data_IF_932188119310
#
_entry.id   IF_932188119310
#
_cell.length_a   1.000
_cell.length_b   1.000
_cell.length_c   1.000
_cell.angle_alpha   90.00
_cell.angle_beta   90.00
_cell.angle_gamma   90.00
#
_symmetry.space_group_name_H-M   'P 1'
#
loop_
_entity.id
_entity.type
_entity.pdbx_description
1 polymer ?
#
# COMPACT_ATOMS: atom_id res chain seq x y z
N UNK A 1 -0.16 -45.47 27.71
CA UNK A 1 0.05 -45.09 29.28
C UNK A 1 -1.66 -44.91 29.14
N UNK A 2 -2.25 -44.57 30.26
CA UNK A 2 -3.34 -43.76 30.52
C UNK A 2 -2.83 -42.26 30.90
N UNK A 3 -3.73 -41.34 29.81
CA UNK A 3 -3.45 -40.06 30.63
C UNK A 3 -3.88 -39.45 32.01
N UNK A 4 -2.85 -39.54 32.77
CA UNK A 4 -3.29 -38.51 33.86
C UNK A 4 -4.30 -37.57 33.34
N UNK A 5 -5.64 -37.56 34.19
CA UNK A 5 -6.23 -35.97 34.08
C UNK A 5 -5.45 -35.26 34.79
N UNK A 6 -5.58 -33.68 34.35
CA UNK A 6 -5.38 -32.36 34.74
C UNK A 6 -6.09 -32.15 35.54
N UNK A 7 -5.73 -31.50 36.81
CA UNK A 7 -6.37 -31.27 38.24
C UNK A 7 -7.41 -29.88 37.41
N UNK A 8 -8.43 -29.80 38.45
CA UNK A 8 -9.04 -28.68 38.64
C UNK A 8 -8.68 -27.73 38.71
N UNK A 9 -8.60 -26.90 38.32
CA UNK A 9 -7.66 -25.34 38.89
C UNK A 9 -9.01 -24.29 39.47
N UNK A 10 -8.82 -23.71 40.12
CA UNK A 10 -9.12 -22.76 41.51
C UNK A 10 -9.69 -21.31 40.72
N UNK A 11 -10.68 -20.96 40.81
CA UNK A 11 -10.54 -19.65 40.89
C UNK A 11 -9.99 -18.63 41.89
N UNK A 12 -9.05 -18.56 42.06
CA UNK A 12 -8.37 -17.96 42.80
C UNK A 12 -7.93 -16.90 41.98
N UNK A 13 -7.67 -15.30 42.30
CA UNK A 13 -6.92 -14.28 41.48
C UNK A 13 -5.75 -14.56 41.41
N UNK A 14 -5.07 -13.88 40.07
CA UNK A 14 -3.68 -13.79 39.64
C UNK A 14 -2.76 -13.04 40.31
N UNK A 15 -1.77 -13.24 40.52
CA UNK A 15 -1.29 -14.59 41.01
C UNK A 15 -2.02 -15.26 42.26
N UNK A 16 -1.83 -16.82 41.87
CA UNK A 16 -2.36 -18.11 42.72
C UNK A 16 -0.81 -18.61 43.32
N UNK A 17 -0.88 -19.03 44.48
CA UNK A 17 0.08 -20.25 45.05
C UNK A 17 -0.40 -21.46 45.16
N UNK A 18 -1.96 -21.80 44.57
CA UNK A 18 -2.22 -22.99 44.52
C UNK A 18 -1.61 -23.98 43.51
N UNK A 19 -0.96 -25.25 43.96
CA UNK A 19 -0.37 -26.34 43.35
C UNK A 19 -0.94 -26.30 41.58
N UNK A 20 -2.50 -26.20 42.31
CA UNK A 20 -3.78 -26.84 40.82
C UNK A 20 -3.65 -26.10 39.92
N UNK A 21 -3.24 -24.79 39.89
CA UNK A 21 -3.33 -23.60 38.61
C UNK A 21 -1.80 -23.92 38.54
N UNK A 22 -1.03 -23.82 39.76
CA UNK A 22 0.40 -24.14 38.69
C UNK A 22 0.43 -25.09 37.72
N UNK A 23 -0.19 -26.63 38.29
CA UNK A 23 -0.05 -27.63 37.11
C UNK A 23 -1.01 -27.09 36.06
N UNK A 24 -1.89 -26.74 36.45
CA UNK A 24 -3.18 -25.88 34.78
C UNK A 24 -2.35 -25.25 33.99
N UNK A 25 -1.94 -24.14 34.42
CA UNK A 25 -1.14 -23.30 33.63
C UNK A 25 0.02 -23.54 32.76
N UNK A 26 0.46 -25.10 33.82
CA UNK A 26 1.88 -25.79 33.38
C UNK A 26 1.41 -26.00 32.07
N UNK A 27 0.22 -26.90 32.00
CA UNK A 27 -0.70 -27.77 30.65
C UNK A 27 -0.90 -26.60 29.36
N UNK A 28 -1.33 -25.42 30.07
CA UNK A 28 -2.06 -24.72 29.17
C UNK A 28 -0.94 -23.66 28.52
N UNK A 29 -0.07 -23.63 29.04
CA UNK A 29 1.71 -23.44 28.00
C UNK A 29 2.04 -24.34 27.17
N UNK A 30 1.98 -25.58 27.55
CA UNK A 30 2.39 -26.49 26.58
C UNK A 30 1.29 -26.15 25.48
N UNK A 31 0.11 -26.07 25.93
CA UNK A 31 -1.02 -25.98 24.76
C UNK A 31 -0.70 -24.40 23.82
N UNK A 32 -0.01 -23.62 24.81
CA UNK A 32 0.30 -22.36 23.86
C UNK A 32 1.42 -22.57 22.91
N UNK A 33 2.83 -23.42 23.10
CA UNK A 33 3.86 -23.08 22.43
C UNK A 33 3.68 -24.42 21.90
N UNK A 34 2.50 -25.57 21.50
CA UNK A 34 2.46 -26.63 20.87
C UNK A 34 1.55 -26.91 19.88
N UNK A 35 0.27 -26.60 20.79
CA UNK A 35 -0.94 -26.51 19.46
C UNK A 35 -1.07 -25.56 17.94
N UNK A 36 -2.05 -26.26 17.41
CA UNK A 36 -2.53 -25.63 16.11
C UNK A 36 -3.30 -24.30 16.57
N UNK A 37 -4.40 -24.61 17.87
CA UNK A 37 -5.39 -23.64 17.86
C UNK A 37 -4.66 -22.24 18.28
N UNK A 38 -5.39 -21.88 17.68
CA UNK A 38 -5.34 -19.96 17.55
C UNK A 38 -5.56 -19.54 19.00
N UNK A 39 -6.22 -19.89 19.53
CA UNK A 39 -6.58 -19.50 21.21
C UNK A 39 -6.78 -20.62 22.14
N UNK A 40 -6.63 -20.36 23.45
CA UNK A 40 -7.26 -21.18 24.70
C UNK A 40 -7.30 -20.47 26.00
N UNK A 41 -8.30 -20.71 26.59
CA UNK A 41 -9.06 -20.30 27.08
C UNK A 41 -8.38 -20.37 28.96
N UNK A 42 -8.02 -19.30 29.48
CA UNK A 42 -7.17 -19.67 30.90
C UNK A 42 -7.99 -20.00 31.83
N UNK A 43 -7.95 -20.34 33.20
CA UNK A 43 -8.64 -20.36 34.17
C UNK A 43 -9.36 -19.99 34.63
N UNK A 44 -9.55 -18.93 34.79
CA UNK A 44 -10.49 -17.78 35.17
C UNK A 44 -11.76 -17.42 33.93
N UNK A 45 -11.28 -18.14 33.08
CA UNK A 45 -12.39 -18.03 31.42
C UNK A 45 -11.74 -17.17 30.33
N UNK A 46 -10.52 -16.32 30.75
CA UNK A 46 -10.21 -15.31 30.07
C UNK A 46 -9.47 -15.71 28.36
N UNK A 47 -9.60 -15.38 27.13
CA UNK A 47 -9.31 -16.29 26.43
C UNK A 47 -8.37 -15.02 25.72
N UNK A 48 -7.11 -16.25 25.53
CA UNK A 48 -5.70 -15.94 24.95
C UNK A 48 -5.50 -16.36 23.35
N UNK A 49 -4.54 -15.41 22.91
CA UNK A 49 -3.81 -16.00 21.51
C UNK A 49 -2.74 -17.23 21.98
N UNK A 50 -2.39 -18.70 21.23
CA UNK A 50 -1.41 -19.10 21.03
C UNK A 50 -0.30 -18.65 20.42
N UNK A 51 0.88 -18.87 20.12
CA UNK A 51 1.98 -18.69 19.51
C UNK A 51 1.65 -18.76 18.17
N UNK A 52 0.91 -19.89 17.70
CA UNK A 52 0.43 -20.02 16.44
C UNK A 52 -0.84 -18.79 15.89
N UNK A 53 -1.46 -18.39 16.81
CA UNK A 53 -2.59 -17.68 16.85
C UNK A 53 -1.91 -16.45 16.65
N UNK A 54 -0.70 -15.94 17.41
CA UNK A 54 -0.36 -14.70 17.30
C UNK A 54 0.64 -14.59 16.02
N UNK A 55 1.28 -15.94 15.21
CA UNK A 55 1.20 -15.71 13.90
C UNK A 55 0.86 -15.82 12.96
N UNK A 56 -0.39 -16.31 12.94
CA UNK A 56 -1.45 -15.90 11.80
C UNK A 56 -2.22 -14.57 11.99
N UNK A 57 -2.30 -13.67 13.29
CA UNK A 57 -2.39 -12.29 13.00
C UNK A 57 -1.37 -11.85 12.87
N UNK A 58 -0.22 -11.70 12.92
CA UNK A 58 0.96 -11.21 12.54
C UNK A 58 1.06 -11.27 10.87
N UNK A 59 0.73 -12.84 10.50
CA UNK A 59 0.99 -12.41 8.96
C UNK A 59 -0.41 -11.71 8.43
N UNK A 60 -1.42 -11.12 9.04
CA UNK A 60 -2.36 -11.19 8.44
C UNK A 60 -2.63 -9.67 8.07
N UNK A 61 -1.74 -8.46 9.44
CA UNK A 61 -1.20 -7.73 9.71
C UNK A 61 -0.19 -7.29 8.62
N UNK A 62 0.81 -8.00 8.46
CA UNK A 62 1.87 -8.34 7.63
C UNK A 62 1.23 -7.76 6.02
N UNK A 63 -0.01 -8.71 6.03
CA UNK A 63 -0.11 -8.64 4.48
C UNK A 63 -1.54 -7.79 4.28
N UNK A 64 -2.10 -7.07 5.31
CA UNK A 64 -3.26 -6.03 5.32
C UNK A 64 -2.01 -4.50 4.87
N UNK A 65 -0.76 -4.54 5.47
CA UNK A 65 0.47 -3.54 5.28
C UNK A 65 0.73 -3.65 4.10
N UNK A 66 1.05 -4.32 3.49
CA UNK A 66 1.38 -5.01 2.11
C UNK A 66 0.06 -4.84 0.94
N UNK A 67 -0.83 -4.78 0.85
CA UNK A 67 -1.74 -4.55 0.36
C UNK A 67 -2.51 -3.17 0.27
N UNK A 68 -1.86 -1.74 1.55
CA UNK A 68 -2.24 -0.92 1.43
C UNK A 68 -0.86 -0.39 0.79
N UNK A 69 0.25 -0.63 1.44
CA UNK A 69 1.83 0.24 0.81
C UNK A 69 2.36 -0.32 -0.59
N UNK A 70 1.43 -1.31 -1.50
CA UNK A 70 2.04 -1.57 -2.67
C UNK A 70 1.52 -0.29 -3.52
N UNK A 71 0.46 -0.19 -3.62
CA UNK A 71 0.10 0.36 -4.53
C UNK A 71 0.43 2.14 -4.52
N UNK A 72 1.36 2.52 -3.24
CA UNK A 72 2.10 3.79 -2.67
C UNK A 72 3.10 3.97 -3.10
N UNK A 73 4.01 2.79 -2.87
CA UNK A 73 5.58 3.02 -3.38
C UNK A 73 6.25 2.01 -4.30
N UNK A 74 5.11 1.25 -5.14
CA UNK A 74 5.98 0.14 -6.09
C UNK A 74 6.28 1.17 -6.98
N UNK A 75 6.85 1.17 -7.51
CA UNK A 75 6.93 1.86 -8.96
C UNK A 75 7.58 0.88 -10.09
N UNK A 76 6.65 0.30 -10.73
CA UNK A 76 7.22 -0.44 -11.92
C UNK A 76 7.76 -0.26 -12.73
N UNK A 77 8.85 -0.90 -13.98
CA UNK A 77 9.85 -0.48 -15.01
C UNK A 77 8.47 -0.69 -16.49
N UNK A 78 7.72 -1.56 -16.72
CA UNK A 78 7.19 -1.39 -17.56
C UNK A 78 5.69 -1.66 -16.62
N UNK A 79 4.57 -1.77 -18.27
CA UNK A 79 3.25 -2.14 -17.68
C UNK A 79 3.15 -3.70 -17.61
N UNK A 80 4.35 -4.60 -18.42
CA UNK A 80 3.78 -6.04 -18.18
C UNK A 80 4.66 -6.60 -16.77
N UNK A 81 5.02 -5.85 -16.17
CA UNK A 81 5.27 -6.25 -14.85
C UNK A 81 4.65 -5.69 -13.83
N UNK A 82 3.80 -4.84 -14.00
CA UNK A 82 2.87 -4.22 -13.25
C UNK A 82 1.43 -5.27 -13.42
N UNK A 83 1.25 -5.79 -14.53
CA UNK A 83 0.82 -6.93 -14.74
C UNK A 83 0.60 -8.05 -14.37
N UNK A 84 1.55 -8.25 -14.37
CA UNK A 84 2.06 -9.65 -14.00
C UNK A 84 2.44 -10.02 -11.73
N UNK A 85 2.09 -8.36 -11.24
CA UNK A 85 1.90 -8.16 -9.66
C UNK A 85 0.44 -8.07 -9.68
N UNK A 86 -0.18 -8.29 -10.45
CA UNK A 86 -1.56 -8.07 -10.35
C UNK A 86 -2.72 -8.37 -8.92
N UNK A 87 -1.88 -9.49 -8.59
CA UNK A 87 -2.56 -9.95 -7.07
C UNK A 87 -2.33 -8.91 -5.83
N UNK A 88 -1.29 -7.85 -6.01
CA UNK A 88 -0.90 -7.39 -4.79
C UNK A 88 -1.19 -5.59 -5.58
N UNK A 89 -2.07 -5.63 -6.44
CA UNK A 89 -2.80 -4.58 -6.92
C UNK A 89 -4.39 -4.75 -6.57
N UNK A 90 -5.01 -4.29 -5.78
CA UNK A 90 -6.26 -4.36 -4.98
C UNK A 90 -7.10 -3.68 -6.55
N UNK A 91 -8.03 -4.63 -6.82
CA UNK A 91 -9.90 -4.33 -7.73
C UNK A 91 -10.12 -2.72 -7.40
N UNK A 92 -9.71 -1.45 -8.07
CA UNK A 92 -10.49 -0.22 -8.35
C UNK A 92 -9.17 0.63 -7.79
N UNK A 93 -8.06 -0.07 -7.08
CA UNK A 93 -7.11 0.97 -7.00
C UNK A 93 -6.13 1.23 -8.16
N UNK A 94 -4.92 2.19 -8.46
CA UNK A 94 -4.14 3.01 -9.11
C UNK A 94 -2.90 2.28 -8.84
N UNK A 95 -1.79 2.37 -9.58
CA UNK A 95 0.04 2.15 -9.93
C UNK A 95 0.53 2.74 -10.83
N UNK A 96 1.19 2.89 -10.59
CA UNK A 96 2.46 3.65 -11.64
C UNK A 96 3.28 2.84 -12.57
N UNK A 97 3.90 2.95 -13.34
CA UNK A 97 4.95 2.36 -14.52
C UNK A 97 5.59 3.53 -14.79
N UNK A 98 6.91 3.57 -15.39
CA UNK A 98 7.77 4.60 -16.03
C UNK A 98 7.43 4.71 -17.11
N UNK A 99 7.39 5.79 -17.73
CA UNK A 99 7.06 6.57 -18.71
C UNK A 99 8.03 5.91 -20.07
N UNK A 100 7.51 5.27 -21.15
CA UNK A 100 8.54 4.59 -22.07
C UNK A 100 8.93 5.32 -23.12
N UNK A 101 8.72 6.79 -23.49
CA UNK A 101 8.79 7.70 -24.17
C UNK A 101 8.68 8.66 -23.47
N UNK A 102 9.91 8.86 -22.36
CA UNK A 102 10.46 10.10 -21.32
C UNK A 102 9.31 11.37 -21.18
N UNK A 103 8.19 11.49 -21.97
CA UNK A 103 7.15 12.10 -22.29
C UNK A 103 6.23 12.60 -20.79
N UNK A 104 6.84 11.46 -20.03
CA UNK A 104 6.34 11.79 -18.33
C UNK A 104 7.04 10.57 -17.54
N UNK A 105 7.65 10.99 -15.98
CA UNK A 105 8.07 10.52 -14.95
C UNK A 105 7.47 8.82 -15.08
N UNK A 106 6.30 8.82 -14.94
CA UNK A 106 5.26 7.81 -14.71
C UNK A 106 3.71 7.40 -15.45
N UNK A 107 3.57 6.75 -16.11
CA UNK A 107 2.29 6.56 -16.48
C UNK A 107 1.12 6.10 -15.24
N UNK A 108 0.16 6.37 -14.91
CA UNK A 108 -1.06 5.91 -14.06
C UNK A 108 -2.07 4.20 -14.72
N UNK A 109 -2.00 3.84 -14.14
CA UNK A 109 -2.57 2.49 -14.79
C UNK A 109 -4.03 2.14 -13.16
N UNK A 110 -5.16 1.90 -13.62
CA UNK A 110 -5.96 1.37 -12.75
C UNK A 110 -6.42 -0.21 -12.95
N UNK A 111 -6.74 -1.00 -11.90
CA UNK A 111 -7.16 -2.33 -11.80
C UNK A 111 -8.26 -2.39 -12.13
N UNK A 112 -8.81 -2.97 -13.01
CA UNK A 112 -10.26 -2.96 -13.45
C UNK A 112 -10.56 -4.65 -13.90
N UNK A 113 -10.90 -5.08 -12.86
CA UNK A 113 -11.18 -6.35 -12.69
C UNK A 113 -10.31 -7.14 -13.25
N UNK A 114 -8.71 -6.75 -12.76
CA UNK A 114 -7.70 -8.48 -12.86
C UNK A 114 -6.85 -7.78 -14.31
N UNK A 115 -7.14 -6.72 -14.92
CA UNK A 115 -6.65 -5.52 -16.09
C UNK A 115 -5.91 -4.82 -15.63
N UNK A 116 -4.87 -4.24 -15.85
CA UNK A 116 -4.81 -2.87 -16.07
C UNK A 116 -5.06 -2.12 -17.07
N UNK A 117 -5.47 -0.74 -16.82
CA UNK A 117 -5.77 -0.13 -17.57
C UNK A 117 -5.25 1.75 -17.76
N UNK A 118 -5.01 2.18 -18.60
CA UNK A 118 -4.95 2.99 -18.67
C UNK A 118 -5.41 4.68 -18.40
N UNK A 119 -5.38 5.54 -17.21
CA UNK A 119 -6.48 6.12 -16.76
C UNK A 119 -6.58 7.88 -17.23
N UNK A 120 -5.21 7.87 -17.84
CA UNK A 120 -5.00 8.70 -19.18
C UNK A 120 -4.25 10.25 -18.21
N UNK A 121 -3.96 10.10 -16.56
CA UNK A 121 -3.21 10.58 -15.61
C UNK A 121 -1.80 10.23 -16.12
N UNK A 122 -0.62 11.15 -16.03
CA UNK A 122 0.52 10.80 -15.99
C UNK A 122 1.59 12.04 -15.12
N UNK A 123 2.34 11.23 -14.64
CA UNK A 123 3.40 12.39 -13.31
C UNK A 123 4.60 13.04 -14.18
N UNK A 124 3.94 14.11 -14.07
CA UNK A 124 5.32 15.56 -15.41
C UNK A 124 6.45 15.31 -14.76
N UNK A 125 7.48 15.81 -15.20
CA UNK A 125 8.88 15.76 -15.37
C UNK A 125 8.76 17.44 -15.23
N UNK A 126 9.96 17.90 -14.41
CA UNK A 126 10.35 19.55 -14.43
C UNK A 126 10.11 19.90 -15.66
N UNK A 127 10.92 19.46 -16.64
CA UNK A 127 11.18 19.81 -18.24
C UNK A 127 9.62 20.20 -19.16
N UNK A 128 9.05 18.76 -18.49
CA UNK A 128 7.48 18.85 -19.06
C UNK A 128 6.64 20.16 -18.65
N UNK A 129 7.18 20.61 -17.13
CA UNK A 129 6.38 21.55 -16.63
C UNK A 129 7.45 23.05 -17.16
N UNK A 130 8.32 23.29 -17.22
CA UNK A 130 9.17 24.33 -17.51
C UNK A 130 8.42 24.53 -18.95
N UNK A 131 8.45 23.82 -19.73
CA UNK A 131 7.86 24.21 -21.00
C UNK A 131 6.73 24.22 -21.38
N UNK A 132 5.80 25.02 -20.54
CA UNK A 132 5.05 24.54 -20.58
C UNK A 132 4.24 26.64 -20.72
N UNK A 133 3.42 26.95 -21.43
CA UNK A 133 2.83 28.04 -21.75
C UNK A 133 1.65 28.21 -20.97
N UNK A 134 1.05 28.82 -19.63
CA UNK A 134 -0.03 29.07 -19.18
C UNK A 134 -0.84 30.02 -19.78
N UNK A 135 -2.09 29.93 -20.86
CA UNK A 135 -2.90 31.13 -20.92
C UNK A 135 -3.45 30.98 -19.99
N UNK A 136 -3.95 32.49 -19.79
CA UNK A 136 -5.47 33.01 -19.46
C UNK A 136 -6.48 32.41 -20.03
N UNK A 137 -7.77 32.48 -19.23
CA UNK A 137 -9.10 32.26 -19.52
C UNK A 137 -9.56 33.35 -20.99
N UNK A 138 -10.00 32.88 -21.93
CA UNK A 138 -9.95 34.19 -22.91
C UNK A 138 -8.63 34.52 -23.98
N UNK A 139 -7.34 33.59 -23.84
CA UNK A 139 -6.92 34.06 -24.57
C UNK A 139 -6.13 32.88 -25.50
N UNK A 140 -5.98 33.15 -26.95
CA UNK A 140 -5.65 32.57 -28.13
C UNK A 140 -4.48 32.37 -28.20
N UNK A 141 -3.75 31.38 -28.88
CA UNK A 141 -2.10 31.18 -29.06
C UNK A 141 -2.56 31.59 -30.55
N UNK A 142 -2.37 32.47 -31.14
CA UNK A 142 -2.42 32.49 -32.81
C UNK A 142 -1.10 31.92 -33.36
N UNK A 143 0.05 31.86 -32.88
CA UNK A 143 1.32 31.30 -33.02
C UNK A 143 2.41 30.67 -32.35
N UNK A 144 2.78 29.40 -32.09
CA UNK A 144 4.37 28.73 -31.62
C UNK A 144 4.86 28.89 -32.76
N UNK A 145 5.97 29.90 -32.21
CA UNK A 145 7.37 30.28 -33.38
C UNK A 145 8.68 29.19 -32.69
N UNK A 146 8.15 27.90 -32.60
CA UNK A 146 9.70 27.36 -32.04
C UNK A 146 11.14 26.71 -32.84
N UNK A 147 11.86 27.28 -32.15
CA UNK A 147 13.48 26.88 -32.82
C UNK A 147 14.21 27.47 -31.43
N UNK A 148 14.07 26.64 -30.50
CA UNK A 148 15.00 26.56 -29.53
C UNK A 148 15.72 28.01 -28.70
N UNK A 149 14.61 28.67 -28.50
CA UNK A 149 14.76 29.56 -27.26
C UNK A 149 13.43 30.07 -27.58
N UNK A 150 13.23 31.80 -26.17
CA UNK A 150 12.02 32.40 -25.74
C UNK A 150 10.78 32.11 -26.40
N UNK A 151 9.56 31.91 -25.94
CA UNK A 151 7.87 31.85 -26.25
C UNK A 151 7.57 33.65 -26.63
N UNK A 152 7.76 33.71 -27.36
CA UNK A 152 6.82 35.43 -27.75
C UNK A 152 5.45 35.03 -28.22
N UNK A 153 4.74 35.63 -27.38
CA UNK A 153 3.47 35.60 -27.24
C UNK A 153 3.24 36.50 -28.57
N UNK A 154 2.25 36.49 -29.02
CA UNK A 154 2.06 37.89 -29.90
C UNK A 154 0.63 37.74 -29.93
N UNK A 155 -0.28 39.10 -29.46
CA UNK A 155 -2.06 38.99 -29.51
C UNK A 155 -2.25 39.98 -31.17
N UNK A 156 -3.73 39.70 -30.89
CA UNK A 156 -4.53 39.97 -32.19
C UNK A 156 -3.98 41.25 -32.79
N UNK A 157 -3.45 42.26 -31.59
CA UNK A 157 -3.15 43.55 -31.99
C UNK A 157 -1.51 43.78 -32.23
N UNK A 158 -1.02 42.99 -32.25
CA UNK A 158 0.37 42.41 -32.73
C UNK A 158 1.20 42.90 -31.89
N UNK A 159 1.23 43.31 -30.40
CA UNK A 159 2.12 43.16 -29.36
C UNK A 159 2.61 42.05 -28.92
N UNK A 160 3.93 41.76 -28.72
CA UNK A 160 4.51 40.73 -28.37
C UNK A 160 5.10 41.10 -26.70
N UNK A 161 4.35 39.77 -25.95
CA UNK A 161 5.05 39.47 -24.76
C UNK A 161 6.18 38.70 -25.08
N UNK A 162 6.81 38.33 -24.20
CA UNK A 162 8.09 37.48 -23.54
C UNK A 162 7.55 37.32 -22.22
N UNK A 163 7.19 35.96 -22.24
CA UNK A 163 6.87 34.67 -20.92
C UNK A 163 8.74 34.78 -20.72
N UNK A 164 8.87 35.57 -19.33
CA UNK A 164 9.82 34.65 -18.56
C UNK A 164 11.49 35.68 -18.94
N UNK A 165 11.56 37.06 -18.81
CA UNK A 165 12.94 37.52 -18.88
C UNK A 165 12.76 38.35 -16.46
N UNK A 166 13.53 37.68 -16.15
CA UNK A 166 13.88 38.24 -15.25
C UNK A 166 14.81 39.71 -15.86
#
# INVERSE_FOLDING_TARGET
MAEVPLPTPTDNTVPSTDIRDAVYAGAMLDKVVTSTDLKYTDRLGGEHYTVDGIKAEGDKVVEETRQNLIPLSRQYMTLAAAQADIANIPLGSTTYYRSPDDSSLAVEVINNAGTLQPTGRKMPSQESIDGRVYLSEGSELTRVIAAGKPVLIQDELGRVYLAGME
#
